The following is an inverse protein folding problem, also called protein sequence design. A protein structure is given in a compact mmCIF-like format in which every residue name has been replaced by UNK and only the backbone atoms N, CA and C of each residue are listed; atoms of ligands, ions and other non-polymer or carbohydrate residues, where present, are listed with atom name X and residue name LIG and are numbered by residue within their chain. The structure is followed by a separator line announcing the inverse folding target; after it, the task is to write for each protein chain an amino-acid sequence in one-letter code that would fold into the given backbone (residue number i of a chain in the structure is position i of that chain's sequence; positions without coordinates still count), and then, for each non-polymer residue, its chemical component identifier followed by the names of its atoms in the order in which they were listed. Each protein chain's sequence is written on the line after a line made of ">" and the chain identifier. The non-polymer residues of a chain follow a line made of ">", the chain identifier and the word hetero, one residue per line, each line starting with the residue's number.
data_IF_918267392320
#
_entry.id   IF_918267392320
#
_cell.length_a   1.000
_cell.length_b   1.000
_cell.length_c   1.000
_cell.angle_alpha   90.00
_cell.angle_beta   90.00
_cell.angle_gamma   90.00
#
_symmetry.space_group_name_H-M   'P 1'
#
loop_
_entity.id
_entity.type
_entity.pdbx_description
1 polymer ?
#
# COMPACT_ATOMS: atom_id res chain seq x y z
N UNK A 1 -10.26 3.82 -13.14
CA UNK A 1 -10.51 2.89 -11.85
C UNK A 1 -9.34 1.97 -11.44
N UNK A 2 -8.67 2.23 -10.06
CA UNK A 2 -7.08 2.04 -9.91
C UNK A 2 -7.16 1.73 -8.49
N UNK A 3 -6.20 0.65 -7.62
CA UNK A 3 -5.95 0.41 -6.64
C UNK A 3 -6.11 -0.64 -6.84
N UNK A 4 -5.03 -1.30 -5.34
CA UNK A 4 -4.51 -2.92 -5.14
C UNK A 4 -5.34 -3.29 -3.82
N UNK A 5 -6.17 -4.31 -3.85
CA UNK A 5 -6.39 -5.06 -2.63
C UNK A 5 -4.87 -5.50 -1.36
N UNK A 6 -5.35 -5.33 0.02
CA UNK A 6 -4.08 -6.16 0.25
C UNK A 6 -3.70 -7.18 0.24
N UNK A 7 -4.80 -8.58 -0.16
CA UNK A 7 -4.35 -9.85 -1.02
C UNK A 7 -3.52 -9.36 -2.17
N UNK A 8 -3.78 -8.82 -3.20
CA UNK A 8 -3.22 -8.33 -4.37
C UNK A 8 -2.00 -7.81 -4.16
N UNK A 9 -2.04 -6.69 -2.86
CA UNK A 9 -0.83 -5.45 -2.63
C UNK A 9 0.64 -6.82 -2.28
N UNK A 10 0.62 -7.88 -1.47
CA UNK A 10 1.06 -8.72 -0.76
C UNK A 10 2.11 -9.54 -1.89
N UNK A 11 0.85 -9.94 -3.09
CA UNK A 11 1.35 -10.56 -4.72
C UNK A 11 2.59 -9.51 -5.40
N UNK A 12 2.57 -8.59 -5.41
CA UNK A 12 2.81 -7.28 -6.19
C UNK A 12 4.35 -7.35 -5.48
N UNK A 13 4.32 -6.83 -3.77
CA UNK A 13 5.69 -6.77 -3.38
C UNK A 13 6.42 -8.07 -3.38
N UNK A 14 5.73 -9.43 -3.32
CA UNK A 14 6.53 -10.54 -3.70
C UNK A 14 7.61 -10.70 -4.83
N UNK A 15 6.13 -10.46 -6.07
CA UNK A 15 6.48 -10.68 -7.60
C UNK A 15 7.99 -9.12 -7.70
N UNK A 16 7.63 -7.82 -6.94
CA UNK A 16 9.07 -7.04 -6.67
C UNK A 16 9.75 -7.43 -6.33
N UNK A 17 9.62 -8.48 -5.18
CA UNK A 17 11.21 -8.76 -4.47
C UNK A 17 11.60 -10.15 -5.26
N UNK A 18 11.16 -10.94 -6.33
CA UNK A 18 11.32 -11.82 -7.09
C UNK A 18 12.45 -11.01 -8.52
N UNK A 19 11.46 -9.80 -8.56
CA UNK A 19 12.64 -8.94 -9.83
C UNK A 19 13.48 -7.97 -9.55
N UNK A 20 13.96 -8.25 -8.23
CA UNK A 20 14.72 -7.68 -7.09
C UNK A 20 14.35 -5.59 -7.67
N UNK A 21 13.12 -5.45 -7.31
CA UNK A 21 12.96 -4.13 -7.83
C UNK A 21 12.70 -3.57 -6.13
N UNK A 22 12.96 -2.30 -5.93
CA UNK A 22 12.95 -1.33 -4.48
C UNK A 22 11.30 -1.07 -4.62
N UNK A 23 10.56 -1.20 -3.61
CA UNK A 23 9.18 -0.66 -3.31
C UNK A 23 9.83 0.35 -2.19
N UNK A 24 9.58 1.38 -2.01
CA UNK A 24 9.95 2.44 -1.15
C UNK A 24 8.44 3.15 0.01
N UNK A 25 7.13 2.47 -0.88
CA UNK A 25 5.97 2.97 -0.07
C UNK A 25 4.55 2.53 -0.63
N UNK A 26 3.87 3.22 -0.22
CA UNK A 26 1.83 3.07 -0.76
C UNK A 26 1.46 4.58 -1.36
N UNK A 27 0.52 4.34 -1.91
CA UNK A 27 -0.20 5.30 -2.50
C UNK A 27 -1.65 5.19 -2.24
N UNK A 28 -2.57 6.14 -2.03
CA UNK A 28 -4.03 6.08 -1.32
C UNK A 28 -4.71 7.01 -2.63
N UNK A 29 -6.04 6.78 -2.92
CA UNK A 29 -6.93 8.23 -3.53
C UNK A 29 -8.18 7.92 -2.88
N UNK A 30 -8.46 8.22 -1.87
CA UNK A 30 -9.89 8.32 -1.63
C UNK A 30 -11.13 9.05 -2.53
N UNK A 31 -11.19 9.79 -3.24
CA UNK A 31 -11.87 10.63 -4.24
C UNK A 31 -11.89 11.56 -4.15
N UNK A 32 -12.32 12.44 -5.16
CA UNK A 32 -12.37 14.28 -4.81
C UNK A 32 -13.97 14.57 -4.30
N UNK A 33 -14.66 13.32 -4.57
CA UNK A 33 -16.29 13.43 -3.92
C UNK A 33 -16.33 13.10 -2.46
N UNK A 34 -15.13 12.41 -1.83
CA UNK A 34 -15.42 11.76 -0.89
C UNK A 34 -16.04 13.22 0.67
N UNK A 35 -17.14 12.62 1.27
CA UNK A 35 -18.05 13.29 2.24
C UNK A 35 -18.00 12.50 3.37
N UNK A 36 -16.95 11.23 3.78
CA UNK A 36 -16.65 10.24 4.93
C UNK A 36 -15.36 10.59 5.18
N UNK A 37 -15.03 11.30 6.39
CA UNK A 37 -13.56 11.32 6.75
C UNK A 37 -12.97 9.71 7.32
N UNK A 38 -13.69 9.29 7.68
CA UNK A 38 -13.43 7.62 8.15
C UNK A 38 -12.69 6.89 6.76
N UNK A 39 -13.05 7.42 5.76
CA UNK A 39 -12.59 6.69 4.85
C UNK A 39 -10.89 6.90 4.68
N UNK A 40 -10.43 8.12 4.82
CA UNK A 40 -8.97 8.31 5.24
C UNK A 40 -8.42 7.35 6.14
N UNK A 41 -9.45 7.33 7.32
CA UNK A 41 -8.40 6.19 8.41
C UNK A 41 -8.44 5.06 8.42
N UNK A 42 -9.46 4.24 7.12
CA UNK A 42 -9.75 2.82 7.12
C UNK A 42 -8.52 2.88 5.48
N UNK A 43 -7.72 3.98 5.03
CA UNK A 43 -6.47 4.26 3.77
C UNK A 43 -5.69 4.20 4.49
N UNK A 44 -5.18 5.11 5.49
CA UNK A 44 -4.12 5.25 6.51
C UNK A 44 -3.90 3.85 6.88
N UNK A 45 -4.62 2.74 7.79
CA UNK A 45 -4.73 1.76 8.57
C UNK A 45 -4.20 0.53 7.38
N UNK A 46 -5.02 0.94 6.27
CA UNK A 46 -4.77 0.07 5.00
C UNK A 46 -3.16 -0.13 4.57
N UNK A 47 -3.07 0.97 4.28
CA UNK A 47 -1.34 1.16 4.00
C UNK A 47 -0.23 0.80 4.61
N UNK A 48 -0.69 1.05 6.35
CA UNK A 48 0.11 0.69 7.66
C UNK A 48 0.38 -1.07 6.97
N UNK A 49 -0.57 -1.61 6.75
CA UNK A 49 -0.74 -3.04 7.00
C UNK A 49 0.22 -3.51 5.70
N UNK A 50 0.21 -2.91 4.27
CA UNK A 50 0.87 -2.86 3.27
C UNK A 50 2.35 -2.63 3.62
N UNK A 51 2.87 -2.27 4.60
CA UNK A 51 4.03 -1.30 4.96
C UNK A 51 4.62 -2.57 5.47
N UNK A 52 3.57 -3.54 6.65
CA UNK A 52 4.11 -4.32 7.74
C UNK A 52 4.41 -5.88 6.97
N UNK A 53 3.64 -6.15 5.53
CA UNK A 53 3.68 -6.89 4.43
C UNK A 53 5.26 -6.77 4.03
N UNK A 54 5.65 -5.42 3.65
CA UNK A 54 7.04 -5.23 2.69
C UNK A 54 8.32 -5.32 3.58
N UNK A 55 7.69 -5.21 5.23
CA UNK A 55 8.85 -5.02 5.56
C UNK A 55 9.35 -6.64 6.25
N UNK A 56 8.22 -7.85 5.95
CA UNK A 56 8.49 -8.72 6.13
C UNK A 56 9.20 -9.59 5.04
N UNK A 57 8.81 -8.63 3.90
CA UNK A 57 9.38 -9.16 2.53
C UNK A 57 10.83 -8.43 2.35
N UNK A 58 11.53 -7.44 3.29
CA UNK A 58 12.46 -7.13 3.39
C UNK A 58 12.45 -5.65 2.74
N UNK A 59 11.55 -5.15 2.55
CA UNK A 59 11.51 -3.62 1.87
C UNK A 59 11.78 -3.00 2.90
N UNK A 60 12.41 -1.26 2.62
CA UNK A 60 12.47 -0.43 3.77
C UNK A 60 11.69 0.94 3.44
N UNK A 61 10.44 0.64 3.35
CA UNK A 61 9.53 1.74 3.06
C UNK A 61 9.26 2.78 3.89
N UNK A 62 9.09 3.78 3.36
CA UNK A 62 9.18 5.06 3.86
C UNK A 62 8.25 6.45 3.59
N UNK A 63 7.39 6.15 2.42
CA UNK A 63 6.43 6.98 1.66
C UNK A 63 5.69 6.53 1.77
N UNK A 64 4.83 7.54 2.30
CA UNK A 64 3.54 7.60 2.50
C UNK A 64 2.45 8.72 1.30
N UNK A 65 1.69 8.44 0.28
CA UNK A 65 1.08 9.32 -0.29
C UNK A 65 -0.73 9.39 -0.26
#
# INVERSE_FOLDING_TARGET
>A
KFGATLKTSRLLLERAKELDLDVIGVSFHVGSGCTDPETFVQAISDARCVFDMGTELGFSMHLLD
#
